data_IF_809794421850
#
_entry.id   IF_809794421850
#
_cell.length_a   1.000
_cell.length_b   1.000
_cell.length_c   1.000
_cell.angle_alpha   90.00
_cell.angle_beta   90.00
_cell.angle_gamma   90.00
#
_symmetry.space_group_name_H-M   'P 1'
#
loop_
_entity.id
_entity.type
_entity.pdbx_description
1 polymer ?
#
# COMPACT_ATOMS: atom_id res chain seq x y z
N UNK A 1 -19.97 -0.80 15.61
CA UNK A 1 -19.15 -0.64 14.82
C UNK A 1 -20.84 -0.10 13.75
N UNK A 2 -20.51 1.34 13.60
CA UNK A 2 -21.79 2.00 13.10
C UNK A 2 -22.07 1.28 11.21
N UNK A 3 -23.22 1.82 10.66
CA UNK A 3 -23.53 1.37 9.47
C UNK A 3 -22.85 1.74 8.22
N UNK A 4 -22.57 3.12 8.70
CA UNK A 4 -21.53 3.76 7.32
C UNK A 4 -19.72 2.78 6.77
N UNK A 5 -19.75 2.68 8.00
CA UNK A 5 -18.34 1.67 8.33
C UNK A 5 -18.61 0.30 7.78
N UNK A 6 -19.77 -0.30 8.23
CA UNK A 6 -19.83 -1.43 7.40
C UNK A 6 -20.13 -1.63 6.13
N UNK A 7 -20.90 -0.69 5.55
CA UNK A 7 -21.03 -0.39 4.18
C UNK A 7 -19.58 -0.71 3.49
N UNK A 8 -18.74 1.05 3.96
CA UNK A 8 -17.23 0.93 3.32
C UNK A 8 -16.81 -0.34 3.37
N UNK A 9 -16.76 -0.96 4.47
CA UNK A 9 -15.59 -2.42 4.85
C UNK A 9 -16.39 -3.89 3.14
N UNK A 10 -17.54 -3.54 3.53
CA UNK A 10 -18.11 -4.60 2.28
C UNK A 10 -18.12 -3.75 0.96
N UNK A 11 -18.15 -3.10 0.87
CA UNK A 11 -18.07 -2.28 -0.42
C UNK A 11 -16.32 -2.67 -1.12
N UNK A 12 -15.24 -2.44 0.01
CA UNK A 12 -13.88 -2.44 -0.53
C UNK A 12 -14.05 -3.96 -0.76
N UNK A 13 -14.37 -4.41 0.07
CA UNK A 13 -13.93 -6.41 0.24
C UNK A 13 -14.47 -6.67 -1.27
N UNK A 14 -15.89 -5.94 -1.68
CA UNK A 14 -16.08 -6.25 -3.42
C UNK A 14 -15.13 -5.35 -4.51
N UNK A 15 -14.46 -4.64 -4.04
CA UNK A 15 -13.67 -4.00 -4.74
C UNK A 15 -12.58 -5.22 -4.97
N UNK A 16 -11.79 -5.21 -3.81
CA UNK A 16 -10.86 -6.18 -4.40
C UNK A 16 -10.68 -7.31 -4.70
N UNK A 17 -12.20 -8.17 -4.26
CA UNK A 17 -12.45 -9.20 -5.32
C UNK A 17 -12.70 -9.38 -6.67
N UNK A 18 -13.17 -7.99 -7.08
CA UNK A 18 -13.24 -7.24 -8.54
C UNK A 18 -12.16 -6.67 -8.98
N UNK A 19 -10.94 -6.68 -8.51
CA UNK A 19 -10.31 -5.83 -9.11
C UNK A 19 -9.26 -5.88 -10.28
N UNK A 20 -9.92 -7.10 -10.90
CA UNK A 20 -9.34 -6.74 -12.74
C UNK A 20 -9.89 -6.13 -13.68
N UNK A 21 -11.13 -5.67 -13.29
CA UNK A 21 -12.25 -5.24 -13.66
C UNK A 21 -11.98 -3.71 -13.71
N UNK A 22 -12.18 -3.29 -12.12
CA UNK A 22 -12.13 -1.82 -12.19
C UNK A 22 -10.79 -1.18 -12.10
N UNK A 23 -10.96 0.80 -12.42
CA UNK A 23 -9.19 1.51 -12.02
C UNK A 23 -9.61 1.25 -10.29
N UNK A 24 -8.37 1.18 -9.69
CA UNK A 24 -7.84 0.84 -9.01
C UNK A 24 -6.79 2.00 -8.09
N UNK A 25 -7.82 2.09 -6.96
CA UNK A 25 -7.58 3.33 -6.17
C UNK A 25 -6.45 3.50 -4.93
N UNK A 26 -6.15 4.04 -4.47
CA UNK A 26 -5.69 3.91 -2.97
C UNK A 26 -5.94 2.89 -2.12
N UNK A 27 -7.06 3.25 -1.80
CA UNK A 27 -7.80 2.49 -0.81
C UNK A 27 -7.70 0.90 -1.10
N UNK A 28 -8.17 0.67 -2.47
CA UNK A 28 -8.15 -0.54 -2.97
C UNK A 28 -6.61 -1.65 -2.90
N UNK A 29 -5.57 -0.49 -2.68
CA UNK A 29 -4.28 -0.91 -3.00
C UNK A 29 -3.89 -0.77 -1.17
N UNK A 30 -4.12 0.04 -0.46
CA UNK A 30 -3.84 -0.62 0.98
C UNK A 30 -4.44 -1.38 1.41
N UNK A 31 -5.42 -1.41 0.86
CA UNK A 31 -6.98 -2.23 1.74
C UNK A 31 -6.31 -3.97 1.41
N UNK A 32 -6.11 -3.96 0.45
CA UNK A 32 -5.19 -5.53 -0.19
C UNK A 32 -3.85 -5.59 0.14
N UNK A 33 -3.13 -4.48 0.73
CA UNK A 33 -1.60 -5.07 1.56
C UNK A 33 -1.67 -5.37 2.99
N UNK A 34 -3.14 -5.19 3.20
CA UNK A 34 -3.61 -5.31 5.06
C UNK A 34 -4.05 -7.13 4.90
N UNK A 35 -4.88 -7.20 3.56
CA UNK A 35 -5.02 -8.55 3.86
C UNK A 35 -3.83 -10.05 3.44
N UNK A 36 -2.72 -9.39 2.51
CA UNK A 36 -1.31 -10.16 2.76
C UNK A 36 -1.26 -10.73 4.14
N UNK A 37 -0.88 -9.47 4.96
CA UNK A 37 -0.87 -9.86 6.54
C UNK A 37 -1.38 -10.98 7.37
N UNK A 38 -2.91 -11.06 6.71
CA UNK A 38 -3.75 -12.04 6.86
C UNK A 38 -3.37 -13.29 6.67
N UNK A 39 -2.85 -13.78 5.16
CA UNK A 39 -2.79 -14.80 4.72
C UNK A 39 -2.49 -16.28 5.33
N UNK A 40 -2.05 -16.06 6.88
CA UNK A 40 -1.96 -16.89 8.07
C UNK A 40 -3.62 -17.31 8.26
N UNK A 41 -3.90 -16.21 8.94
CA UNK A 41 -5.15 -16.22 9.36
C UNK A 41 -6.19 -16.57 8.06
N UNK A 42 -6.08 -16.19 6.86
CA UNK A 42 -7.25 -16.89 5.86
C UNK A 42 -7.00 -18.68 5.84
N UNK A 43 -5.72 -18.58 6.00
CA UNK A 43 -5.31 -20.06 5.86
C UNK A 43 -5.92 -21.14 6.99
N UNK A 44 -5.56 -20.28 8.05
CA UNK A 44 -6.33 -21.47 9.23
C UNK A 44 -7.93 -21.28 9.34
N UNK A 45 -8.77 -20.55 8.67
CA UNK A 45 -10.17 -20.30 8.39
C UNK A 45 -10.26 -21.80 7.64
N UNK A 46 -10.14 -22.61 6.96
CA UNK A 46 -9.83 -23.61 6.70
C UNK A 46 -9.98 -25.09 7.62
N UNK A 47 -8.67 -25.19 8.43
CA UNK A 47 -8.66 -25.60 9.90
C UNK A 47 -9.87 -25.88 10.44
N UNK A 48 -10.23 -24.36 11.05
CA UNK A 48 -11.94 -23.94 11.61
C UNK A 48 -12.62 -24.79 11.16
N UNK A 49 -12.96 -24.30 10.00
CA UNK A 49 -14.30 -25.40 9.38
C UNK A 49 -13.81 -27.03 9.32
N UNK A 50 -13.10 -27.59 8.94
CA UNK A 50 -12.72 -28.93 9.32
C UNK A 50 -12.54 -29.11 10.71
N UNK A 51 -12.25 -28.28 11.70
CA UNK A 51 -12.26 -28.98 12.72
C UNK A 51 -13.71 -29.15 13.43
N UNK A 52 -14.13 -27.99 13.22
CA UNK A 52 -15.74 -27.94 13.41
C UNK A 52 -16.85 -29.17 12.73
N UNK A 53 -16.75 -29.30 11.62
CA UNK A 53 -17.07 -30.48 10.99
C UNK A 53 -17.36 -31.86 11.40
N UNK A 54 -15.90 -31.96 12.47
CA UNK A 54 -15.33 -33.23 13.16
C UNK A 54 -15.17 -32.81 14.66
N UNK A 55 -16.42 -32.34 15.00
CA UNK A 55 -16.67 -31.82 16.17
C UNK A 55 -15.60 -31.93 17.33
N UNK A 56 -14.48 -31.34 16.73
CA UNK A 56 -13.08 -30.95 17.52
C UNK A 56 -12.34 -32.43 17.63
N UNK A 57 -13.36 -33.47 17.53
CA UNK A 57 -12.55 -34.94 18.59
C UNK A 57 -11.53 -34.86 17.78
N UNK A 58 -11.41 -34.79 16.27
CA UNK A 58 -10.00 -35.59 15.43
C UNK A 58 -9.91 -34.31 14.31
N UNK A 59 -9.55 -33.62 14.96
CA UNK A 59 -8.65 -31.62 14.43
C UNK A 59 -7.78 -32.42 13.61
N UNK A 60 -6.90 -33.31 14.22
CA UNK A 60 -5.50 -33.47 13.46
C UNK A 60 -5.95 -33.58 11.85
N UNK A 61 -6.85 -34.72 11.25
CA UNK A 61 -7.15 -34.68 10.04
C UNK A 61 -7.00 -33.44 9.52
N UNK A 62 -7.48 -32.07 10.05
CA UNK A 62 -7.56 -30.60 9.29
C UNK A 62 -5.95 -30.45 9.03
N UNK A 63 -5.37 -30.82 9.50
CA UNK A 63 -4.06 -30.39 9.49
C UNK A 63 -3.06 -29.95 7.78
N UNK A 64 -2.25 -29.50 7.45
CA UNK A 64 -1.90 -29.19 6.31
C UNK A 64 -1.63 -30.41 5.38
N UNK A 65 -1.56 -31.97 5.87
CA UNK A 65 -1.10 -33.16 5.16
C UNK A 65 -2.02 -33.21 3.96
N UNK A 66 -3.04 -33.77 3.68
CA UNK A 66 -3.94 -34.11 2.81
C UNK A 66 -4.85 -33.00 2.39
N UNK A 67 -4.78 -31.78 3.05
CA UNK A 67 -5.37 -30.73 3.01
C UNK A 67 -4.59 -29.41 2.74
N UNK A 68 -3.94 -29.26 1.74
CA UNK A 68 -2.78 -28.18 2.06
C UNK A 68 -3.15 -27.60 0.45
N UNK A 69 -4.45 -28.33 -0.06
CA UNK A 69 -4.67 -27.42 -1.45
C UNK A 69 -6.12 -25.82 -0.77
N UNK A 70 -6.90 -26.48 0.02
CA UNK A 70 -7.39 -24.93 0.56
C UNK A 70 -7.28 -24.42 1.51
N UNK A 71 -6.07 -24.51 2.22
CA UNK A 71 -4.93 -23.74 3.05
C UNK A 71 -4.48 -22.67 1.58
N UNK A 72 -3.58 -23.52 1.29
CA UNK A 72 -2.92 -22.88 -0.12
C UNK A 72 -3.75 -21.50 -1.11
N UNK A 73 -5.20 -22.06 -1.26
CA UNK A 73 -5.80 -21.26 -1.79
C UNK A 73 -6.48 -20.04 -1.42
N UNK A 74 -6.54 -20.34 0.21
CA UNK A 74 -6.75 -19.06 0.89
C UNK A 74 -5.94 -17.83 1.39
N UNK A 75 -4.25 -18.89 1.67
CA UNK A 75 -3.51 -17.97 1.66
C UNK A 75 -2.90 -17.15 0.57
N UNK A 76 -2.97 -18.12 -0.52
CA UNK A 76 -2.56 -17.24 -1.69
C UNK A 76 -3.52 -16.02 -2.36
N UNK A 77 -4.41 -16.30 -1.94
CA UNK A 77 -5.83 -15.37 -2.56
C UNK A 77 -5.69 -13.94 -2.78
N UNK A 78 -4.81 -13.14 -1.31
CA UNK A 78 -4.67 -11.89 -1.31
C UNK A 78 -3.47 -11.33 -2.28
N UNK A 79 -2.71 -12.45 -2.00
CA UNK A 79 -1.34 -11.97 -3.02
C UNK A 79 -2.11 -12.23 -4.61
N UNK A 80 -2.90 -13.20 -5.01
CA UNK A 80 -3.30 -12.93 -6.29
C UNK A 80 -4.17 -11.89 -6.88
N UNK A 81 -5.14 -11.29 -6.02
CA UNK A 81 -5.47 -10.44 -5.74
C UNK A 81 -4.45 -8.86 -6.29
N UNK A 82 -3.38 -8.95 -5.23
CA UNK A 82 -2.48 -7.71 -5.69
C UNK A 82 -1.72 -7.70 -7.20
N UNK A 83 -1.86 -9.08 -7.19
CA UNK A 83 -0.89 -9.41 -8.40
C UNK A 83 -1.78 -9.12 -9.52
N UNK A 84 -3.13 -9.19 -9.68
CA UNK A 84 -4.12 -8.88 -10.70
C UNK A 84 -4.22 -7.20 -10.62
N UNK A 85 -4.54 -6.51 -9.16
CA UNK A 85 -4.21 -4.89 -9.28
C UNK A 85 -3.20 -4.48 -9.94
N UNK A 86 -1.95 -4.92 -9.60
CA UNK A 86 -0.68 -4.46 -9.93
C UNK A 86 -0.77 -4.81 -12.07
N UNK A 87 -1.13 -5.73 -12.61
CA UNK A 87 -1.20 -5.85 -13.37
C UNK A 87 -2.51 -5.05 -13.98
N UNK A 88 -3.30 -4.69 -13.69
CA UNK A 88 -4.73 -3.69 -14.20
C UNK A 88 -3.87 -2.44 -13.82
N UNK A 89 -3.18 -1.79 -12.94
CA UNK A 89 -2.91 -0.79 -12.60
C UNK A 89 -1.84 -0.15 -13.81
N UNK A 90 -0.52 -1.14 -14.46
CA UNK A 90 0.79 -0.90 -15.07
C UNK A 90 -0.69 -0.71 -16.83
N UNK A 91 -1.57 -1.41 -17.03
CA UNK A 91 -2.27 -1.47 -18.02
C UNK A 91 -2.93 -0.22 -18.01
N UNK A 92 -3.47 0.39 -17.45
CA UNK A 92 -4.34 1.97 -17.48
C UNK A 92 -3.26 2.80 -17.23
N UNK A 93 -1.58 2.65 -16.27
CA UNK A 93 -1.06 3.87 -16.70
C UNK A 93 0.47 3.82 -17.69
N UNK A 94 0.70 2.31 -18.00
CA UNK A 94 1.53 1.74 -18.58
C UNK A 94 2.99 2.21 -17.80
N UNK A 95 2.94 2.73 -16.59
CA UNK A 95 4.08 2.78 -16.28
C UNK A 95 4.74 1.00 -15.43
N UNK A 96 5.82 0.94 -15.52
CA UNK A 96 7.17 0.13 -15.04
C UNK A 96 6.96 -0.35 -13.78
N UNK A 97 6.55 0.70 -12.99
CA UNK A 97 6.71 0.47 -11.28
C UNK A 97 5.57 -0.74 -11.55
N UNK A 98 4.32 -0.25 -11.81
CA UNK A 98 3.27 -1.84 -11.43
C UNK A 98 3.55 -2.90 -11.88
N UNK A 99 4.24 -3.26 -13.12
CA UNK A 99 4.45 -4.32 -13.58
C UNK A 99 5.82 -4.79 -12.25
N UNK A 100 6.60 -4.42 -11.99
CA UNK A 100 7.88 -4.91 -10.44
C UNK A 100 6.95 -4.96 -9.68
N UNK A 101 5.55 -3.99 -9.26
CA UNK A 101 4.63 -4.56 -8.17
C UNK A 101 4.31 -5.60 -8.19
N UNK A 102 3.58 -6.11 -9.06
CA UNK A 102 2.93 -7.37 -9.79
C UNK A 102 4.55 -8.51 -9.57
N UNK A 103 5.17 -8.33 -10.47
CA UNK A 103 6.43 -9.38 -9.68
C UNK A 103 6.88 -9.57 -8.03
N UNK A 104 6.52 -8.54 -7.18
CA UNK A 104 6.62 -8.86 -6.10
C UNK A 104 5.64 -9.40 -5.43
N UNK A 105 4.07 -9.65 -5.64
CA UNK A 105 3.28 -10.34 -5.44
C UNK A 105 3.25 -11.79 -5.87
N UNK A 106 3.35 -12.01 -7.15
CA UNK A 106 3.51 -12.91 -7.85
C UNK A 106 5.13 -14.11 -7.41
N UNK A 107 6.21 -13.05 -7.03
CA UNK A 107 7.06 -13.75 -6.18
C UNK A 107 6.46 -14.59 -4.45
N UNK A 108 5.77 -13.82 -4.42
CA UNK A 108 4.59 -14.24 -2.96
C UNK A 108 4.22 -15.42 -3.02
N UNK A 109 3.19 -15.33 -4.27
CA UNK A 109 2.24 -16.69 -4.67
C UNK A 109 3.20 -17.81 -4.81
N UNK A 110 4.58 -18.16 -5.13
CA UNK A 110 5.45 -18.48 -5.86
C UNK A 110 6.39 -18.94 -3.97
N UNK A 111 6.45 -18.05 -3.06
CA UNK A 111 6.69 -18.36 -1.52
C UNK A 111 5.94 -19.74 -0.76
N UNK A 112 4.64 -19.10 -1.16
CA UNK A 112 3.26 -19.85 -1.02
C UNK A 112 3.26 -21.24 -1.10
N UNK A 113 3.23 -20.97 -2.55
CA UNK A 113 2.71 -22.72 -2.91
C UNK A 113 4.31 -23.53 -2.51
N UNK A 114 5.34 -22.68 -2.40
CA UNK A 114 6.79 -24.39 -2.27
C UNK A 114 6.49 -24.13 -0.96
N UNK A 115 6.13 -23.28 0.42
CA UNK A 115 5.78 -23.60 1.52
C UNK A 115 4.90 -24.98 1.60
N UNK A 116 3.56 -24.62 1.07
CA UNK A 116 2.37 -25.59 1.03
C UNK A 116 3.23 -27.03 0.36
N UNK A 117 3.95 -26.60 -0.13
CA UNK A 117 4.49 -28.11 -1.07
C UNK A 117 5.63 -28.81 0.00
N UNK A 118 6.34 -28.12 0.52
CA UNK A 118 7.15 -28.72 1.50
C UNK A 118 6.46 -29.49 2.81
N UNK A 119 5.36 -28.44 3.09
CA UNK A 119 4.57 -28.84 4.66
C UNK A 119 3.60 -30.10 4.37
N UNK A 120 3.52 -30.30 3.01
CA UNK A 120 2.64 -31.83 2.85
C UNK A 120 3.45 -32.60 3.15
N UNK A 121 4.76 -32.68 2.43
CA UNK A 121 5.54 -33.69 2.71
C UNK A 121 6.26 -34.44 3.99
N UNK A 122 5.53 -33.94 5.05
CA UNK A 122 6.25 -33.53 6.80
C UNK A 122 7.18 -32.74 6.52
N UNK A 123 7.68 -31.74 5.98
CA UNK A 123 8.62 -30.33 6.59
C UNK A 123 10.02 -31.04 6.91
N UNK A 124 10.41 -32.23 6.33
CA UNK A 124 11.66 -32.42 6.26
C UNK A 124 13.14 -31.34 5.74
N UNK A 125 14.27 -31.63 5.41
CA UNK A 125 15.16 -30.90 5.15
C UNK A 125 16.13 -31.65 3.67
N UNK A 126 14.90 -32.02 3.11
CA UNK A 126 15.21 -32.11 1.19
C UNK A 126 15.22 -30.99 0.40
N UNK A 127 14.70 -31.56 -0.91
CA UNK A 127 14.91 -30.33 -2.12
C UNK A 127 14.14 -29.38 -1.91
N UNK A 128 12.72 -29.86 -1.55
CA UNK A 128 11.51 -28.97 -1.37
C UNK A 128 12.07 -27.93 -0.12
N UNK A 129 12.22 -28.19 0.36
CA UNK A 129 13.22 -27.24 1.64
C UNK A 129 13.95 -26.47 1.40
N UNK A 130 15.15 -26.78 0.52
CA UNK A 130 16.23 -25.60 0.06
C UNK A 130 15.25 -24.56 -1.07
N UNK A 131 14.63 -25.31 -1.96
CA UNK A 131 13.94 -24.58 -3.05
C UNK A 131 12.90 -22.97 -2.27
N UNK A 132 12.11 -23.69 -1.14
CA UNK A 132 11.63 -22.89 -0.20
C UNK A 132 12.24 -21.62 0.36
N UNK A 133 13.54 -22.25 1.09
CA UNK A 133 14.34 -21.52 1.51
C UNK A 133 14.87 -20.20 0.27
N UNK A 134 15.10 -20.84 -0.43
CA UNK A 134 16.14 -19.92 -1.81
C UNK A 134 14.80 -18.86 -2.16
N UNK A 135 13.27 -19.23 -2.35
CA UNK A 135 12.02 -18.17 -2.89
C UNK A 135 11.89 -16.80 -1.70
N UNK A 136 12.00 -17.89 -0.27
CA UNK A 136 11.52 -17.35 0.75
C UNK A 136 12.24 -16.11 0.90
N UNK A 137 13.79 -16.30 0.52
CA UNK A 137 15.27 -15.15 0.97
C UNK A 137 14.82 -14.72 -0.36
N UNK A 138 14.31 -14.82 -1.63
CA UNK A 138 14.41 -13.80 -2.66
C UNK A 138 12.87 -12.91 -2.44
N UNK A 139 12.20 -13.50 -2.49
CA UNK A 139 10.60 -12.74 -2.04
C UNK A 139 10.83 -11.82 -0.35
N UNK A 140 11.55 -12.44 0.84
CA UNK A 140 11.55 -11.42 1.91
C UNK A 140 12.19 -10.23 1.16
N UNK A 141 13.69 -10.62 0.41
CA UNK A 141 14.75 -9.41 0.42
C UNK A 141 13.80 -7.98 -0.83
N UNK A 142 13.13 -8.71 -1.49
CA UNK A 142 12.54 -7.91 -2.72
C UNK A 142 10.91 -7.03 -2.19
N UNK A 143 10.22 -7.71 -0.87
CA UNK A 143 9.37 -7.12 -0.40
C UNK A 143 9.91 -6.21 0.30
N UNK A 144 11.42 -6.65 1.21
CA UNK A 144 11.63 -5.20 2.38
C UNK A 144 12.17 -4.37 1.05
N UNK A 145 13.05 -4.48 0.27
CA UNK A 145 13.59 -3.53 -0.57
C UNK A 145 12.40 -2.38 -1.06
N UNK A 146 11.00 -2.94 -1.69
CA UNK A 146 10.06 -2.37 -2.10
C UNK A 146 9.36 -1.30 -0.96
N UNK A 147 9.39 -1.88 -0.04
CA UNK A 147 8.55 -1.30 1.81
C UNK A 147 9.83 -0.23 1.58
N UNK A 148 10.77 -0.30 1.66
CA UNK A 148 11.99 1.10 2.16
C UNK A 148 12.01 1.83 0.91
N UNK A 149 11.86 1.60 -0.47
CA UNK A 149 12.00 2.31 -1.61
C UNK A 149 11.28 2.87 -2.08
N UNK A 150 10.13 2.14 -2.16
CA UNK A 150 8.79 2.54 -3.12
C UNK A 150 7.88 2.88 -1.98
N UNK A 151 7.42 2.37 -0.52
CA UNK A 151 6.10 2.42 -0.32
C UNK A 151 6.63 3.67 0.73
N UNK A 152 7.86 3.34 1.52
CA UNK A 152 8.02 4.54 2.19
C UNK A 152 9.07 5.91 1.59
N UNK A 153 9.55 5.66 0.25
CA UNK A 153 10.25 6.29 -0.35
C UNK A 153 11.28 7.23 0.41
N UNK A 154 12.03 5.79 1.22
CA UNK A 154 13.10 6.61 1.62
C UNK A 154 14.43 5.87 1.09
N UNK A 155 15.68 6.34 1.22
CA UNK A 155 16.81 5.97 0.67
C UNK A 155 17.16 6.40 -0.28
N UNK A 156 17.11 8.22 -0.13
CA UNK A 156 16.62 9.46 -1.20
C UNK A 156 18.30 10.06 -1.17
N UNK A 157 19.19 9.82 -2.02
CA UNK A 157 20.39 10.11 -1.93
C UNK A 157 20.72 12.00 -1.59
N UNK A 158 19.83 12.46 -1.97
CA UNK A 158 19.86 14.02 -1.92
C UNK A 158 19.15 14.62 -0.50
N UNK A 159 18.77 14.06 0.17
CA UNK A 159 18.03 13.92 1.05
C UNK A 159 19.14 14.69 2.44
N UNK A 160 18.19 15.48 3.12
CA UNK A 160 18.75 16.41 4.80
C UNK A 160 19.52 15.49 5.38
N UNK A 161 18.94 14.65 5.24
CA UNK A 161 19.14 12.71 6.74
C UNK A 161 19.43 11.55 5.71
N UNK A 162 20.68 11.43 6.03
CA UNK A 162 21.50 9.85 5.16
C UNK A 162 20.58 8.72 4.73
N UNK A 163 19.99 8.29 3.97
CA UNK A 163 18.97 7.17 4.12
C UNK A 163 17.71 7.50 4.13
N UNK A 164 17.10 8.66 4.84
CA UNK A 164 15.66 9.08 4.51
C UNK A 164 15.31 9.96 3.24
N UNK A 165 14.53 10.41 3.15
CA UNK A 165 13.47 11.49 2.42
C UNK A 165 13.46 12.83 2.73
N UNK A 166 13.30 13.60 1.87
CA UNK A 166 13.82 14.98 1.79
C UNK A 166 12.52 15.79 2.79
N UNK A 167 11.27 15.44 2.74
CA UNK A 167 10.28 16.10 3.63
C UNK A 167 9.51 14.59 4.58
N UNK A 168 9.94 15.16 5.47
CA UNK A 168 9.30 14.34 7.26
C UNK A 168 8.18 15.21 7.45
N UNK A 169 7.43 14.47 8.10
CA UNK A 169 6.44 14.61 8.78
C UNK A 169 6.65 14.98 10.32
N UNK A 170 7.37 13.86 10.82
CA UNK A 170 7.85 13.58 12.08
C UNK A 170 9.40 13.93 12.21
N UNK A 171 9.36 15.00 11.75
CA UNK A 171 11.18 15.58 12.47
C UNK A 171 11.31 15.21 13.38
N UNK A 172 10.84 15.61 14.76
CA UNK A 172 11.12 15.30 15.98
C UNK A 172 11.39 14.34 16.47
N UNK A 173 11.00 12.76 15.72
CA UNK A 173 11.14 11.35 16.37
C UNK A 173 11.66 10.96 15.10
N UNK A 174 12.96 11.01 14.38
CA UNK A 174 13.83 10.75 13.22
C UNK A 174 14.08 9.35 14.17
N UNK A 175 15.03 8.89 14.93
CA UNK A 175 15.21 7.55 15.29
C UNK A 175 14.33 6.26 14.99
N UNK A 176 12.95 6.87 14.94
CA UNK A 176 11.75 6.06 14.17
C UNK A 176 12.05 5.20 12.77
N UNK A 177 12.41 5.86 12.51
CA UNK A 177 12.36 5.11 10.54
C UNK A 177 13.29 4.73 10.91
N UNK A 178 14.44 5.00 11.09
CA UNK A 178 15.67 4.01 11.26
C UNK A 178 15.29 2.67 11.84
N UNK A 179 14.96 3.22 13.15
CA UNK A 179 14.00 1.75 13.74
C UNK A 179 13.25 0.60 13.08
N UNK A 180 12.09 1.40 12.74
CA UNK A 180 11.08 0.95 11.22
C UNK A 180 12.09 0.37 10.38
N UNK A 181 12.94 0.90 9.47
CA UNK A 181 13.92 0.00 8.51
C UNK A 181 14.42 -0.92 9.05
N UNK A 182 15.14 -1.08 10.39
CA UNK A 182 16.01 -2.50 10.70
C UNK A 182 14.93 -3.62 11.14
N UNK A 183 13.74 -3.03 12.17
CA UNK A 183 12.52 -3.82 12.35
C UNK A 183 11.90 -4.52 11.38
N UNK A 184 11.98 -3.15 10.20
CA UNK A 184 11.26 -4.34 8.87
C UNK A 184 11.94 -5.54 7.62
N UNK A 185 13.88 -5.47 7.94
CA UNK A 185 14.08 -6.39 7.50
C UNK A 185 14.57 -7.08 8.24
N UNK A 186 13.99 -7.41 9.56
CA UNK A 186 14.05 -8.66 10.34
C UNK A 186 13.37 -9.27 10.20
N UNK A 187 11.78 -8.01 10.25
CA UNK A 187 10.55 -8.90 10.65
C UNK A 187 10.27 -9.64 8.93
N UNK A 188 10.66 -9.59 7.95
CA UNK A 188 10.29 -9.62 6.73
C UNK A 188 10.98 -11.27 6.43
N UNK A 189 12.01 -11.63 7.37
CA UNK A 189 12.92 -12.86 7.07
C UNK A 189 11.69 -13.78 8.24
N UNK A 190 10.56 -13.51 9.09
CA UNK A 190 10.10 -14.50 10.16
C UNK A 190 10.10 -15.43 10.07
N UNK A 191 9.41 -15.90 8.83
CA UNK A 191 9.63 -17.43 8.23
C UNK A 191 10.50 -18.20 8.88
N UNK A 192 11.89 -18.04 9.07
CA UNK A 192 12.99 -18.67 9.41
C UNK A 192 12.52 -19.30 10.82
N UNK A 193 11.51 -18.76 11.26
CA UNK A 193 11.01 -19.35 12.53
C UNK A 193 10.20 -20.55 12.53
N UNK A 194 9.61 -21.60 11.56
CA UNK A 194 9.11 -22.84 10.97
C UNK A 194 10.15 -23.41 10.81
N UNK A 195 11.42 -23.16 10.97
CA UNK A 195 12.49 -24.09 10.78
C UNK A 195 12.83 -24.81 11.92
N UNK A 196 13.21 -24.45 12.84
CA UNK A 196 13.57 -25.60 13.78
C UNK A 196 12.99 -26.42 14.47
N UNK A 197 13.12 -27.52 14.34
CA UNK A 197 12.50 -28.99 15.44
C UNK A 197 12.30 -28.99 16.51
N UNK A 198 13.36 -28.41 17.04
CA UNK A 198 13.76 -28.38 18.59
C UNK A 198 13.75 -26.99 19.15
N UNK A 199 13.71 -26.64 20.51
CA UNK A 199 13.32 -25.41 21.21
C UNK A 199 11.95 -25.39 21.48
N UNK A 200 11.57 -24.05 21.83
CA UNK A 200 9.94 -23.01 22.24
C UNK A 200 8.67 -23.77 20.90
N UNK A 201 7.68 -24.23 21.59
CA UNK A 201 7.29 -24.86 20.93
C UNK A 201 6.44 -23.88 19.90
N UNK A 202 5.82 -24.93 18.35
CA UNK A 202 5.35 -24.55 17.42
C UNK A 202 4.69 -22.91 17.75
N UNK A 203 3.68 -23.44 18.36
CA UNK A 203 2.62 -22.40 18.91
C UNK A 203 2.96 -21.21 19.39
N UNK A 204 3.56 -21.29 20.15
CA UNK A 204 4.60 -20.13 20.37
C UNK A 204 5.16 -19.11 19.73
N UNK A 205 5.66 -20.01 18.77
CA UNK A 205 6.50 -19.61 17.31
C UNK A 205 5.61 -18.55 16.52
N UNK A 206 4.78 -19.06 15.96
CA UNK A 206 3.11 -19.16 15.53
C UNK A 206 2.87 -17.53 16.16
N UNK A 207 2.74 -17.74 17.49
CA UNK A 207 2.16 -16.26 18.06
C UNK A 207 3.31 -15.22 17.98
N UNK A 208 4.72 -15.73 17.99
CA UNK A 208 5.43 -14.55 17.65
C UNK A 208 5.62 -13.56 16.64
N UNK A 209 5.42 -14.61 15.57
CA UNK A 209 5.65 -14.50 14.62
C UNK A 209 3.90 -13.68 13.98
N UNK A 210 2.68 -13.59 14.54
CA UNK A 210 1.63 -13.11 14.03
C UNK A 210 1.98 -11.83 14.53
N UNK A 211 2.40 -11.44 15.85
CA UNK A 211 2.22 -10.28 16.51
C UNK A 211 3.98 -9.18 15.82
N UNK A 212 4.74 -9.79 15.10
CA UNK A 212 5.89 -9.52 14.56
C UNK A 212 5.32 -8.96 13.02
N UNK A 213 4.45 -10.05 12.79
CA UNK A 213 3.87 -9.50 10.71
C UNK A 213 2.68 -8.05 11.57
N UNK A 214 2.01 -8.04 12.86
CA UNK A 214 1.02 -7.24 13.24
C UNK A 214 2.09 -5.90 13.79
N UNK A 215 2.72 -5.84 13.93
CA UNK A 215 3.55 -4.44 14.50
C UNK A 215 4.40 -4.34 13.08
N UNK A 216 4.65 -4.63 12.22
CA UNK A 216 5.56 -4.57 10.37
C UNK A 216 4.08 -3.85 10.04
N UNK A 217 3.10 -4.45 9.62
CA UNK A 217 2.19 -3.73 9.48
C UNK A 217 1.49 -2.38 9.95
N UNK A 218 1.62 -2.15 11.09
CA UNK A 218 1.52 -1.19 11.41
C UNK A 218 2.19 0.10 11.89
N UNK A 219 3.43 -0.34 11.31
CA UNK A 219 4.90 0.60 11.24
C UNK A 219 4.60 0.99 9.51
N UNK A 220 4.39 -0.34 8.77
CA UNK A 220 3.82 0.27 6.94
C UNK A 220 2.93 0.81 6.99
N UNK A 221 1.58 1.14 7.57
CA UNK A 221 0.55 1.99 7.33
C UNK A 221 0.96 3.28 7.89
N UNK A 222 1.84 3.76 9.30
CA UNK A 222 2.13 5.13 9.44
C UNK A 222 3.21 5.80 7.98
N UNK A 223 4.09 4.84 7.89
CA UNK A 223 5.00 5.98 7.19
C UNK A 223 4.38 5.49 5.35
N UNK A 224 3.59 4.62 5.14
CA UNK A 224 3.09 4.57 3.50
C UNK A 224 2.20 5.80 3.75
N UNK A 225 1.21 6.02 4.70
CA UNK A 225 0.08 7.03 4.46
C UNK A 225 0.76 8.63 4.61
N UNK A 226 2.27 8.38 5.59
CA UNK A 226 2.72 9.90 5.19
C UNK A 226 3.31 10.06 4.21
N UNK A 227 4.13 9.17 3.21
CA UNK A 227 4.32 9.18 2.46
C UNK A 227 3.44 9.84 1.22
N UNK A 228 2.12 9.41 1.35
CA UNK A 228 0.77 9.54 0.24
C UNK A 228 0.86 10.69 0.83
N UNK A 229 0.48 11.09 1.55
CA UNK A 229 0.65 12.62 2.09
C UNK A 229 1.61 13.33 1.28
N UNK A 230 2.88 13.61 1.88
CA UNK A 230 4.33 14.26 1.44
C UNK A 230 3.50 14.14 -0.47
N UNK A 231 3.17 13.02 -1.10
CA UNK A 231 3.02 13.10 -3.09
C UNK A 231 2.24 13.81 -2.75
N UNK A 232 1.17 13.61 -2.34
CA UNK A 232 -0.46 14.33 -2.71
C UNK A 232 -0.39 15.79 -2.18
N UNK A 233 0.51 16.10 -0.92
CA UNK A 233 1.08 17.92 -1.12
C UNK A 233 1.60 18.51 -1.88
N UNK A 234 2.66 17.73 -2.73
CA UNK A 234 3.76 18.23 -3.64
C UNK A 234 2.79 18.04 -4.97
N UNK A 235 2.19 17.36 -5.25
CA UNK A 235 1.06 17.49 -6.60
C UNK A 235 0.20 18.46 -6.44
N UNK A 236 -0.61 18.99 -5.24
CA UNK A 236 -1.07 20.61 -5.04
C UNK A 236 -0.25 21.55 -5.25
N UNK A 237 1.25 21.63 -4.54
CA UNK A 237 1.88 22.51 -4.78
C UNK A 237 2.50 22.68 -6.34
N UNK A 238 2.55 21.76 -7.20
CA UNK A 238 2.89 22.09 -8.69
C UNK A 238 1.66 22.20 -9.26
N UNK A 239 0.12 22.26 -8.83
CA UNK A 239 -0.95 22.70 -9.07
C UNK A 239 -1.53 24.13 -8.54
N UNK A 240 -1.36 25.09 -9.02
CA UNK A 240 -1.10 26.13 -8.22
C UNK A 240 -2.66 26.62 -7.87
N UNK A 241 -3.42 25.95 -8.45
CA UNK A 241 -5.12 26.01 -7.66
C UNK A 241 -5.31 24.64 -6.38
N UNK A 242 -5.06 25.45 -5.15
CA UNK A 242 -5.73 24.75 -3.80
C UNK A 242 -7.05 25.06 -4.07
N UNK A 243 -8.26 24.25 -4.37
CA UNK A 243 -9.80 24.62 -4.46
C UNK A 243 -9.94 24.94 -3.06
N UNK A 244 -10.11 26.11 -2.35
CA UNK A 244 -10.85 26.32 -1.53
C UNK A 244 -11.84 25.86 -1.11
N UNK A 245 -12.47 25.21 0.55
CA UNK A 245 -13.24 24.35 0.85
C UNK A 245 -14.24 24.87 1.03
N UNK A 246 -14.81 26.42 0.26
CA UNK A 246 -15.81 27.04 0.79
C UNK A 246 -16.26 27.12 -1.28
N UNK A 247 -17.66 26.69 -0.98
CA UNK A 247 -18.23 27.00 -2.21
C UNK A 247 -19.17 28.31 -2.24
N UNK A 248 -18.48 29.35 -2.93
CA UNK A 248 -19.21 30.42 -3.06
C UNK A 248 -20.44 30.57 -3.93
N UNK A 249 -21.55 29.94 -3.03
CA UNK A 249 -22.92 30.31 -3.15
C UNK A 249 -22.73 31.32 -3.77
N UNK A 250 -22.67 31.49 -5.13
CA UNK A 250 -23.11 33.16 -5.81
C UNK A 250 -24.55 32.59 -6.08
N UNK A 251 -25.44 33.28 -5.03
CA UNK A 251 -27.01 33.64 -5.37
C UNK A 251 -27.36 34.51 -4.29
N UNK A 252 -27.14 35.48 -4.39
CA UNK A 252 -28.21 37.07 -3.79
C UNK A 252 -27.10 37.42 -2.75
N UNK A 253 -26.62 38.47 -3.15
CA UNK A 253 -26.51 39.88 -1.98
C UNK A 253 -26.66 40.84 -3.14
N UNK A 254 -27.51 41.73 -3.96
CA UNK A 254 -27.69 42.86 -4.66
C UNK A 254 -28.58 43.54 -3.47
N UNK A 255 -27.34 44.57 -2.80
CA UNK A 255 -28.15 45.68 -2.82
C UNK A 255 -26.83 46.45 -2.02
N UNK A 256 -26.10 47.59 -1.61
CA UNK A 256 -25.55 48.62 -1.55
C UNK A 256 -24.32 48.92 -1.64
N UNK A 257 -24.12 50.10 -2.84
CA UNK A 257 -23.16 50.90 -2.38
C UNK A 257 -21.90 50.34 -2.50
N UNK A 258 -20.98 50.73 -3.95
CA UNK A 258 -19.82 52.22 -4.22
C UNK A 258 -19.52 52.38 -5.32
N UNK A 259 -20.32 52.70 -6.35
CA UNK A 259 -19.23 53.50 -7.67
C UNK A 259 -18.07 54.02 -7.18
N UNK A 260 -17.48 53.89 -7.26
CA UNK A 260 -15.76 54.77 -7.85
C UNK A 260 -14.84 54.31 -8.19
N UNK A 261 -14.60 52.80 -8.76
CA UNK A 261 -13.24 52.54 -9.23
C UNK A 261 -13.25 52.80 -10.88
N UNK A 262 -14.01 52.45 -11.31
CA UNK A 262 -14.26 52.60 -13.26
C UNK A 262 -13.87 53.61 -13.85
N UNK A 263 -13.58 54.61 -12.99
CA UNK A 263 -13.61 56.14 -14.07
C UNK A 263 -11.61 55.88 -14.49
N UNK A 264 -11.22 55.57 -13.40
CA UNK A 264 -9.83 55.46 -13.70
C UNK A 264 -9.44 54.68 -15.38
N UNK A 265 -9.47 53.41 -15.39
CA UNK A 265 -9.19 52.37 -15.88
C UNK A 265 -9.94 53.07 -17.86
N UNK A 266 -10.82 53.82 -18.08
CA UNK A 266 -11.32 54.41 -19.23
C UNK A 266 -10.57 55.42 -19.40
N UNK A 267 -9.95 56.56 -18.60
CA UNK A 267 -9.35 57.77 -19.23
C UNK A 267 -7.75 57.43 -19.17
N UNK A 268 -7.32 56.36 -19.16
CA UNK A 268 -5.92 56.10 -19.33
C UNK A 268 -5.98 55.37 -21.08
N UNK A 269 -6.91 54.80 -21.40
CA UNK A 269 -6.83 54.12 -22.78
C UNK A 269 -7.20 55.44 -24.01
N UNK A 270 -8.02 56.04 -23.34
CA UNK A 270 -8.17 57.11 -24.45
C UNK A 270 -6.83 58.55 -24.78
N UNK A 271 -6.13 58.38 -23.50
CA UNK A 271 -5.21 59.28 -24.19
C UNK A 271 -4.21 58.80 -24.77
N UNK A 272 -4.04 57.66 -24.85
CA UNK A 272 -2.45 56.66 -25.49
C UNK A 272 -2.82 56.78 -27.16
N UNK A 273 -4.22 56.96 -27.44
CA UNK A 273 -4.11 56.81 -28.66
C UNK A 273 -4.33 58.48 -29.41
N UNK A 274 -4.47 59.34 -28.72
CA UNK A 274 -4.19 60.73 -29.85
C UNK A 274 -2.63 61.04 -29.81
N UNK A 275 -1.47 60.40 -28.77
CA UNK A 275 -0.41 61.02 -29.25
C UNK A 275 0.21 59.92 -30.38
N UNK A 276 -0.40 58.80 -30.77
CA UNK A 276 0.28 58.46 -31.89
C UNK A 276 0.09 58.82 -33.68
N UNK A 277 -1.11 60.13 -33.64
CA UNK A 277 -1.57 60.40 -35.11
C UNK A 277 -1.06 61.81 -34.94
N UNK A 278 0.14 62.09 -34.32
CA UNK A 278 0.55 63.87 -34.49
C UNK A 278 2.23 63.79 -35.04
N UNK A 279 2.99 62.46 -35.19
CA UNK A 279 4.10 62.13 -35.98
C UNK A 279 4.19 62.10 -37.94
N UNK A 280 2.91 61.83 -37.97
CA UNK A 280 2.71 61.63 -39.60
C UNK A 280 2.62 62.79 -40.47
N UNK A 281 2.49 64.00 -40.16
CA UNK A 281 2.08 65.26 -41.04
C UNK A 281 2.82 66.31 -40.61
N UNK A 282 4.11 66.11 -41.22
CA UNK A 282 5.01 67.17 -41.59
C UNK A 282 6.39 66.36 -42.63
N UNK A 283 6.76 66.24 -43.33
CA UNK A 283 7.57 66.38 -44.44
C UNK A 283 7.15 66.70 -46.15
#
# INVERSE_FOLDING_TARGET
MYKPSRYWLVRNLYRQLTSGVRHVEFQDFWMGDQFCSLAFTLADLWFVGCAYSHELRNWRVCTTGPNWGPQFALAALPFFVRFVQSIRRWMDSKLTTHLINAGKYGTGLIYYLTYYLWRQHGGGHGTRFVVWIIIGVLYASYAAAWDILMDWSLMQPHARYRFLRSELIYTSHRPLYYIAMITNIIIRFEFIMYIPEKGINYVIRTFIAAMLEMLRRWQWNFFRLENEHVGNMDQYRVTREVPLPYSFDASHESDGGDEDDDVALRRSMTSASWRRRRMSAQS
#
